data_IF_257574823829
#
_entry.id   IF_257574823829
#
_cell.length_a   1.000
_cell.length_b   1.000
_cell.length_c   1.000
_cell.angle_alpha   90.00
_cell.angle_beta   90.00
_cell.angle_gamma   90.00
#
_symmetry.space_group_name_H-M   'P 1'
#
loop_
_entity.id
_entity.type
_entity.pdbx_description
1 polymer ?
#
# COMPACT_ATOMS: atom_id res chain seq x y z
N UNK A 1 10.63 25.89 18.42
CA UNK A 1 10.59 24.73 19.01
C UNK A 1 9.69 23.89 17.52
N UNK A 2 11.25 22.72 17.32
CA UNK A 2 10.57 22.04 16.10
C UNK A 2 9.69 21.06 16.93
N UNK A 3 8.30 20.70 16.42
CA UNK A 3 7.31 19.57 16.85
C UNK A 3 7.93 18.19 16.31
N UNK A 4 8.75 17.38 17.26
CA UNK A 4 9.25 16.42 16.51
C UNK A 4 8.36 15.33 16.91
N UNK A 5 6.74 15.68 16.99
CA UNK A 5 5.83 14.37 16.46
C UNK A 5 4.79 14.97 15.37
N UNK A 6 5.23 16.27 14.50
CA UNK A 6 4.59 16.15 13.29
C UNK A 6 4.54 15.69 12.15
N UNK A 7 3.56 15.44 11.69
CA UNK A 7 4.00 14.73 9.91
C UNK A 7 4.27 15.02 9.57
N UNK A 8 5.49 14.45 8.68
CA UNK A 8 6.74 14.98 8.01
C UNK A 8 6.37 14.33 6.53
N UNK A 9 6.56 15.29 5.23
CA UNK A 9 6.26 14.21 3.88
C UNK A 9 7.75 13.47 3.93
N UNK A 10 7.60 12.17 3.55
CA UNK A 10 8.65 11.11 3.04
C UNK A 10 8.75 11.51 1.82
N UNK A 11 9.49 10.19 1.33
CA UNK A 11 10.28 10.65 -0.19
C UNK A 11 9.28 9.02 -1.12
N UNK A 12 8.54 9.29 -1.60
CA UNK A 12 8.09 7.53 -2.16
C UNK A 12 8.92 6.86 -2.86
N UNK A 13 10.56 7.46 -3.67
CA UNK A 13 11.14 6.94 -3.87
C UNK A 13 12.36 5.91 -2.37
N UNK A 14 11.86 6.32 -1.24
CA UNK A 14 12.54 5.27 0.07
C UNK A 14 12.58 3.87 -0.08
N UNK A 15 13.14 3.39 0.18
CA UNK A 15 13.35 1.79 -0.37
C UNK A 15 12.10 1.29 1.15
N UNK A 16 11.97 1.75 2.20
CA UNK A 16 11.12 1.92 3.91
C UNK A 16 9.76 1.82 3.13
N UNK A 17 9.71 3.12 2.42
CA UNK A 17 8.55 3.57 1.92
C UNK A 17 8.13 2.55 0.74
N UNK A 18 9.03 2.40 -0.23
CA UNK A 18 8.56 1.07 -1.59
C UNK A 18 7.24 -0.36 -0.43
N UNK A 19 8.50 -1.05 -0.06
CA UNK A 19 8.04 -2.05 0.87
C UNK A 19 6.87 -2.06 1.70
N UNK A 20 7.17 -0.75 2.59
CA UNK A 20 5.48 -0.78 2.81
C UNK A 20 4.03 -0.68 1.80
N UNK A 21 4.49 0.13 0.91
CA UNK A 21 3.69 0.30 0.34
C UNK A 21 3.42 -1.62 -1.09
N UNK A 22 4.39 -2.10 -0.96
CA UNK A 22 4.04 -3.67 -1.01
C UNK A 22 3.57 -4.28 -0.44
N UNK A 23 3.88 -4.45 1.28
CA UNK A 23 2.79 -5.17 1.88
C UNK A 23 1.72 -4.61 2.23
N UNK A 24 1.40 -2.99 1.74
CA UNK A 24 -0.17 -2.80 1.95
C UNK A 24 -0.67 -3.25 0.64
N UNK A 25 -0.56 -3.71 -0.27
CA UNK A 25 -0.87 -4.38 -1.70
C UNK A 25 -1.23 -5.74 -1.09
N UNK A 26 -0.54 -6.57 -0.92
CA UNK A 26 -0.55 -8.08 -0.46
C UNK A 26 -1.72 -8.21 0.36
N UNK A 27 -1.67 -7.44 1.57
CA UNK A 27 -3.09 -7.16 2.33
C UNK A 27 -4.24 -7.18 1.59
N UNK A 28 -4.37 -5.56 0.86
CA UNK A 28 -5.50 -5.34 0.24
C UNK A 28 -5.32 -6.50 -1.19
N UNK A 29 -5.26 -7.25 -1.46
CA UNK A 29 -5.14 -8.88 -2.36
C UNK A 29 -5.94 -9.48 -1.44
N UNK A 30 -5.16 -9.72 -0.04
CA UNK A 30 -5.55 -11.02 1.05
C UNK A 30 -6.88 -10.62 1.36
N UNK A 31 -7.30 -9.78 1.42
CA UNK A 31 -8.47 -9.01 2.33
C UNK A 31 -9.34 -9.49 1.15
N UNK A 32 -9.46 -8.98 -0.17
CA UNK A 32 -10.29 -9.13 -1.36
C UNK A 32 -10.32 -10.23 -1.16
N UNK A 33 -11.89 -10.97 -0.98
CA UNK A 33 -12.21 -12.34 -1.55
C UNK A 33 -12.49 -12.72 -2.96
N UNK A 34 -11.39 -11.86 -3.75
CA UNK A 34 -11.83 -11.38 -5.10
C UNK A 34 -10.46 -11.78 -6.01
N UNK A 35 -10.53 -12.66 -6.61
CA UNK A 35 -9.73 -13.53 -7.65
C UNK A 35 -8.95 -12.28 -8.32
N UNK A 36 -9.32 -11.14 -8.24
CA UNK A 36 -8.67 -9.97 -8.76
C UNK A 36 -7.37 -9.16 -8.32
N UNK A 37 -6.59 -9.38 -9.26
CA UNK A 37 -4.87 -9.23 -8.82
C UNK A 37 -4.97 -7.70 -9.20
N UNK A 38 -4.21 -7.03 -7.72
CA UNK A 38 -4.44 -5.63 -7.41
C UNK A 38 -3.47 -5.24 -7.78
N UNK A 39 -3.37 -4.14 -8.57
CA UNK A 39 -1.74 -3.57 -9.34
C UNK A 39 -1.90 -2.50 -8.28
N UNK A 40 -0.48 -2.31 -7.69
CA UNK A 40 0.08 -0.88 -7.25
C UNK A 40 0.23 0.22 -8.25
N UNK A 41 -0.56 1.18 -8.80
CA UNK A 41 -0.13 2.03 -10.17
C UNK A 41 0.79 2.64 -9.12
N UNK A 42 0.53 3.83 -8.56
CA UNK A 42 1.34 4.43 -7.80
C UNK A 42 1.16 4.94 -6.14
N UNK A 43 2.66 5.57 -5.75
CA UNK A 43 2.46 5.79 -4.63
C UNK A 43 1.95 7.51 -4.50
N UNK A 44 1.07 8.03 -3.84
CA UNK A 44 0.34 9.34 -4.43
C UNK A 44 1.13 10.29 -3.40
N UNK A 45 1.09 9.73 -2.06
CA UNK A 45 1.53 10.60 -0.91
C UNK A 45 2.13 9.61 -0.10
N UNK A 46 2.98 10.02 0.58
CA UNK A 46 3.87 9.30 1.65
C UNK A 46 4.66 10.52 3.01
N UNK A 47 3.79 10.27 4.38
CA UNK A 47 3.91 10.91 5.12
C UNK A 47 4.74 10.45 6.66
N UNK A 48 5.61 10.22 7.38
CA UNK A 48 5.58 9.45 8.66
C UNK A 48 5.49 10.75 9.64
N UNK A 49 5.43 9.83 10.67
CA UNK A 49 4.70 11.04 12.13
C UNK A 49 5.73 9.80 13.15
N UNK A 50 6.68 10.54 13.74
CA UNK A 50 7.65 10.33 15.01
C UNK A 50 6.11 10.37 16.13
N UNK A 51 5.69 9.06 16.97
CA UNK A 51 4.62 8.86 17.80
C UNK A 51 5.68 7.98 18.58
N UNK A 52 4.90 7.16 19.75
CA UNK A 52 5.62 6.29 20.32
C UNK A 52 5.95 4.71 19.67
N UNK A 53 6.33 5.30 18.49
CA UNK A 53 6.82 4.30 17.43
C UNK A 53 7.05 5.32 16.26
N UNK A 54 6.96 4.54 14.71
CA UNK A 54 6.65 5.15 13.01
C UNK A 54 5.31 5.25 12.66
N UNK A 55 4.91 5.87 12.48
CA UNK A 55 3.26 5.89 11.74
C UNK A 55 3.45 6.44 10.30
N UNK A 56 3.61 5.62 9.41
CA UNK A 56 3.34 5.73 7.56
C UNK A 56 2.26 5.55 7.22
N UNK A 57 1.75 7.36 6.95
CA UNK A 57 0.60 7.43 6.09
C UNK A 57 0.76 7.47 4.60
N UNK A 58 0.59 6.16 3.95
CA UNK A 58 0.88 6.24 2.19
C UNK A 58 -0.64 5.86 1.65
N UNK A 59 -0.49 7.30 0.80
CA UNK A 59 -1.64 7.06 -0.17
C UNK A 59 -1.58 6.53 -1.34
N UNK A 60 -2.07 4.94 -1.50
CA UNK A 60 -1.72 4.80 -3.06
C UNK A 60 -2.94 4.91 -3.87
N UNK A 61 -2.74 4.77 -4.81
CA UNK A 61 -3.35 4.50 -6.22
C UNK A 61 -3.44 2.58 -6.46
N UNK A 62 -4.20 2.12 -7.02
CA UNK A 62 -4.50 0.58 -7.45
C UNK A 62 -5.15 0.66 -7.90
N UNK A 63 -5.11 0.00 -8.99
CA UNK A 63 -5.99 -0.79 -10.36
C UNK A 63 -6.32 -1.99 -10.40
N UNK A 64 -7.58 -2.23 -10.37
CA UNK A 64 -8.19 -3.45 -10.78
C UNK A 64 -7.80 -4.74 -11.82
N UNK A 65 -6.70 -5.08 -11.94
CA UNK A 65 -6.83 -6.22 -13.27
C UNK A 65 -7.82 -6.70 -13.49
N UNK A 66 -8.59 -7.04 -13.98
CA UNK A 66 -9.52 -7.78 -14.33
C UNK A 66 -9.37 -8.97 -14.87
N UNK A 67 -8.23 -10.10 -14.24
CA UNK A 67 -8.29 -10.96 -14.24
C UNK A 67 -9.25 -12.57 -13.97
N UNK A 68 -10.24 -12.28 -14.66
CA UNK A 68 -10.94 -13.24 -14.64
C UNK A 68 -10.54 -14.31 -14.15
N UNK A 69 -10.63 -15.07 -13.00
CA UNK A 69 -11.11 -16.85 -12.93
C UNK A 69 -11.75 -17.15 -13.90
N UNK A 70 -11.46 -17.08 -15.30
CA UNK A 70 -12.43 -18.41 -15.82
C UNK A 70 -11.85 -19.88 -15.47
N UNK A 71 -12.52 -20.72 -14.49
CA UNK A 71 -12.51 -22.03 -14.41
C UNK A 71 -10.82 -22.93 -13.90
N UNK A 72 -11.70 -22.73 -12.29
CA UNK A 72 -11.59 -24.34 -11.85
C UNK A 72 -13.12 -24.65 -12.21
N UNK A 73 -12.67 -25.32 -13.37
CA UNK A 73 -13.94 -26.30 -13.57
C UNK A 73 -14.03 -27.61 -13.00
N UNK A 74 -14.32 -28.36 -12.75
CA UNK A 74 -15.08 -30.04 -12.37
C UNK A 74 -14.07 -30.54 -11.85
N UNK A 75 -14.33 -31.17 -10.71
CA UNK A 75 -14.46 -33.20 -10.75
C UNK A 75 -14.86 -33.11 -9.42
#
# INVERSE_FOLDING_TARGET
>A
RSLCGAPRPADTKEEKIQNYAEIALVEVEKQSNSSYKHRLVNILEATTQVVAGELVKLKLQVEHDEQQEDGSSVV
#
